data_IF_004380487881
#
_entry.id   IF_004380487881
#
_cell.length_a   1.000
_cell.length_b   1.000
_cell.length_c   1.000
_cell.angle_alpha   90.00
_cell.angle_beta   90.00
_cell.angle_gamma   90.00
#
_symmetry.space_group_name_H-M   'P 1'
#
loop_
_entity.id
_entity.type
_entity.pdbx_description
1 polymer ?
#
# COMPACT_ATOMS: atom_id res chain seq x y z
N UNK A 1 25.10 -14.67 -14.58
CA UNK A 1 24.19 -14.78 -14.31
C UNK A 1 22.94 -14.51 -14.35
N UNK A 2 22.07 -14.79 -14.56
CA UNK A 2 20.79 -14.41 -15.28
C UNK A 2 19.67 -14.37 -14.38
N UNK A 3 18.85 -13.13 -14.65
CA UNK A 3 17.87 -12.77 -14.00
C UNK A 3 17.02 -12.51 -14.76
N UNK A 4 15.77 -12.38 -14.77
CA UNK A 4 14.33 -12.00 -15.16
C UNK A 4 13.36 -10.84 -13.97
N UNK A 5 13.11 -10.24 -14.97
CA UNK A 5 12.19 -9.31 -13.94
C UNK A 5 10.52 -8.69 -15.05
N UNK A 6 9.70 -8.21 -14.07
CA UNK A 6 8.68 -7.92 -14.45
C UNK A 6 8.70 -6.72 -15.23
N UNK A 7 9.40 -5.32 -14.62
CA UNK A 7 9.54 -4.46 -15.31
C UNK A 7 10.69 -3.78 -15.56
N UNK A 8 10.76 -2.63 -16.75
CA UNK A 8 11.95 -2.65 -17.95
C UNK A 8 12.75 -1.88 -16.44
N UNK A 9 12.60 -0.84 -15.41
CA UNK A 9 13.08 -0.10 -14.58
C UNK A 9 13.93 -0.94 -13.36
N UNK A 10 13.31 -2.00 -13.64
CA UNK A 10 14.19 -2.90 -12.30
C UNK A 10 15.42 -3.79 -13.04
N UNK A 11 15.74 -3.75 -13.95
CA UNK A 11 16.94 -4.25 -15.04
C UNK A 11 18.18 -2.82 -14.55
N UNK A 12 17.55 -1.38 -14.32
CA UNK A 12 18.47 -0.50 -13.87
C UNK A 12 18.70 -0.89 -12.13
N UNK A 13 17.53 -1.39 -11.57
CA UNK A 13 17.90 -1.41 -10.01
C UNK A 13 18.52 -3.32 -9.98
N UNK A 14 18.83 -3.86 -11.00
CA UNK A 14 19.54 -4.85 -11.19
C UNK A 14 20.76 -5.11 -9.85
N UNK A 15 21.71 -3.90 -10.24
CA UNK A 15 22.84 -3.78 -9.37
C UNK A 15 22.58 -4.09 -8.20
N UNK A 16 22.92 -5.31 -7.23
CA UNK A 16 22.69 -5.55 -6.05
C UNK A 16 23.08 -4.53 -5.42
N UNK A 17 22.68 -4.12 -4.28
CA UNK A 17 23.18 -3.05 -3.59
C UNK A 17 24.52 -3.08 -3.08
N UNK A 18 25.33 -4.02 -3.12
CA UNK A 18 26.54 -4.11 -2.58
C UNK A 18 27.87 -4.08 -3.71
N UNK A 19 27.24 -3.88 -5.22
CA UNK A 19 28.12 -4.02 -6.70
C UNK A 19 28.03 -2.63 -7.42
N UNK A 20 29.19 -2.15 -7.41
CA UNK A 20 29.39 -1.21 -8.10
C UNK A 20 28.92 -1.09 -9.47
N UNK A 21 28.53 -0.14 -10.34
CA UNK A 21 27.78 0.12 -11.68
C UNK A 21 28.82 -0.55 -12.63
N UNK A 22 30.46 0.00 -12.61
CA UNK A 22 31.55 -0.55 -13.53
C UNK A 22 31.89 -1.58 -13.22
N UNK A 23 31.39 -2.32 -12.00
CA UNK A 23 31.96 -4.03 -12.41
C UNK A 23 31.06 -4.84 -12.61
N UNK A 24 29.87 -4.91 -13.36
CA UNK A 24 29.20 -5.41 -13.23
C UNK A 24 28.52 -5.00 -15.25
N UNK A 25 28.63 -6.06 -15.81
CA UNK A 25 28.13 -5.69 -17.60
C UNK A 25 26.66 -6.19 -17.71
N UNK A 26 26.23 -6.02 -18.30
CA UNK A 26 24.72 -6.74 -19.03
C UNK A 26 25.11 -7.22 -20.53
N UNK A 27 25.22 -8.51 -20.56
CA UNK A 27 24.97 -8.77 -22.01
C UNK A 27 24.37 -8.47 -23.21
N UNK A 28 23.34 -9.24 -22.24
CA UNK A 28 22.19 -8.99 -23.08
C UNK A 28 20.59 -8.60 -22.36
N UNK A 29 19.45 -7.80 -23.10
CA UNK A 29 18.51 -7.83 -22.29
C UNK A 29 17.17 -8.13 -23.31
N UNK A 30 16.40 -8.36 -23.10
CA UNK A 30 15.23 -9.24 -24.20
C UNK A 30 14.14 -8.88 -23.09
N UNK A 31 12.25 -8.38 -23.69
CA UNK A 31 11.58 -8.76 -23.53
C UNK A 31 10.96 -10.55 -23.62
N UNK A 32 10.54 -10.77 -22.85
CA UNK A 32 10.07 -12.00 -22.76
C UNK A 32 8.27 -12.29 -22.22
N UNK A 33 7.81 -13.49 -22.98
CA UNK A 33 6.72 -13.28 -23.01
C UNK A 33 6.09 -14.37 -21.60
N UNK A 34 5.09 -13.68 -21.05
CA UNK A 34 4.80 -14.90 -19.28
C UNK A 34 4.91 -15.89 -20.08
N UNK A 35 4.71 -16.79 -21.01
CA UNK A 35 4.53 -18.37 -21.11
C UNK A 35 6.18 -19.03 -20.96
N UNK A 36 6.99 -18.25 -21.25
CA UNK A 36 8.32 -18.76 -21.62
C UNK A 36 9.13 -18.21 -20.32
N UNK A 37 8.40 -17.53 -19.10
CA UNK A 37 9.71 -16.97 -18.62
C UNK A 37 9.83 -18.45 -17.37
N UNK A 38 11.01 -18.42 -16.97
CA UNK A 38 11.74 -19.69 -16.26
C UNK A 38 11.56 -19.65 -14.66
N UNK A 39 11.45 -18.38 -14.27
CA UNK A 39 11.80 -17.75 -12.86
C UNK A 39 10.73 -18.09 -11.84
N UNK A 40 10.86 -18.63 -10.80
CA UNK A 40 9.14 -18.98 -9.81
C UNK A 40 8.76 -17.64 -9.66
N UNK A 41 9.90 -16.92 -9.26
CA UNK A 41 9.26 -15.38 -8.21
C UNK A 41 8.54 -14.43 -9.77
N UNK A 42 9.07 -14.90 -10.66
CA UNK A 42 8.43 -14.23 -11.89
C UNK A 42 6.68 -14.94 -12.32
N UNK A 43 6.59 -16.10 -12.15
CA UNK A 43 5.57 -17.12 -12.64
C UNK A 43 4.64 -16.94 -11.75
N UNK A 44 4.80 -16.52 -10.00
CA UNK A 44 3.87 -16.36 -9.14
C UNK A 44 2.65 -15.41 -9.79
N UNK A 45 3.15 -14.21 -10.00
CA UNK A 45 2.86 -13.08 -10.44
C UNK A 45 1.67 -13.02 -11.53
N UNK A 46 1.93 -14.45 -12.49
CA UNK A 46 1.53 -14.35 -13.35
C UNK A 46 -0.58 -14.67 -13.52
N UNK A 47 -0.70 -15.80 -12.76
CA UNK A 47 -2.24 -15.21 -12.24
C UNK A 47 -3.04 -13.92 -12.15
N UNK A 48 -3.89 -13.29 -12.70
CA UNK A 48 -5.25 -12.69 -12.84
C UNK A 48 -5.53 -12.17 -11.22
N UNK A 49 -5.45 -13.29 -10.64
CA UNK A 49 -6.60 -14.02 -9.43
C UNK A 49 -5.55 -14.01 -8.50
N UNK A 50 -4.00 -13.37 -8.74
CA UNK A 50 -3.41 -13.00 -7.62
C UNK A 50 -3.69 -11.97 -6.41
N UNK A 51 -4.02 -12.27 -5.02
CA UNK A 51 -4.50 -11.31 -4.24
C UNK A 51 -3.49 -11.16 -2.95
N UNK A 52 -3.11 -10.19 -2.76
CA UNK A 52 -2.12 -9.67 -1.47
C UNK A 52 -3.02 -9.16 -0.27
N UNK A 53 -3.17 -9.58 1.10
CA UNK A 53 -4.00 -8.59 1.48
C UNK A 53 -2.68 -8.02 2.15
N UNK A 54 -3.19 -6.62 2.61
CA UNK A 54 -2.24 -5.73 3.11
C UNK A 54 -2.58 -5.47 4.71
N UNK A 55 -1.57 -6.73 4.99
CA UNK A 55 -1.13 -6.89 6.44
C UNK A 55 -0.94 -5.73 7.48
N UNK A 56 0.29 -5.28 6.69
CA UNK A 56 0.39 -4.03 7.61
C UNK A 56 0.31 -3.07 6.92
N UNK A 57 -0.76 -1.86 7.23
CA UNK A 57 -0.96 -0.39 6.57
C UNK A 57 -0.56 0.68 7.40
N UNK A 58 1.15 1.22 7.36
CA UNK A 58 1.30 2.49 7.74
C UNK A 58 0.15 3.71 8.21
N UNK A 59 -0.43 3.58 8.75
CA UNK A 59 -1.98 5.11 8.85
C UNK A 59 -0.89 6.31 8.47
N UNK A 60 -0.38 6.75 7.40
CA UNK A 60 0.44 8.24 7.44
C UNK A 60 -0.64 9.10 7.47
N UNK A 61 -0.44 10.25 7.45
CA UNK A 61 -1.47 11.01 6.61
C UNK A 61 -1.28 11.64 5.64
N UNK A 62 -1.84 12.12 4.65
CA UNK A 62 -1.74 12.01 3.07
C UNK A 62 -0.65 13.07 2.55
N UNK A 63 -0.64 14.44 3.51
CA UNK A 63 -0.11 15.04 3.13
C UNK A 63 0.85 15.72 4.38
N UNK A 64 1.98 16.28 3.78
CA UNK A 64 3.44 16.55 5.44
C UNK A 64 2.17 17.50 6.69
N UNK A 65 1.38 18.56 5.96
CA UNK A 65 1.39 19.59 6.92
C UNK A 65 0.18 18.92 7.74
N UNK A 66 -0.56 17.90 7.35
CA UNK A 66 -1.69 17.27 8.56
C UNK A 66 -0.67 16.47 9.47
N UNK A 67 0.13 15.99 9.80
CA UNK A 67 1.63 15.21 10.22
C UNK A 67 1.40 15.95 11.71
N UNK A 68 0.66 15.53 12.81
CA UNK A 68 0.50 15.80 14.18
C UNK A 68 1.51 15.09 14.86
N UNK A 69 2.42 15.30 16.07
CA UNK A 69 3.33 14.76 16.92
C UNK A 69 2.35 13.78 18.00
N UNK A 70 1.46 14.08 18.31
CA UNK A 70 0.33 13.39 19.00
C UNK A 70 -1.50 13.37 18.45
N UNK A 71 -1.86 12.16 18.51
CA UNK A 71 -3.28 11.88 17.74
C UNK A 71 -3.89 11.12 19.63
N UNK A 72 -5.32 11.82 19.46
CA UNK A 72 -5.91 11.69 20.54
C UNK A 72 -6.28 10.39 20.45
N UNK A 73 -7.00 9.47 19.48
CA UNK A 73 -6.51 8.07 18.90
C UNK A 73 -5.88 7.47 18.18
N UNK A 74 -5.95 5.60 18.80
CA UNK A 74 -4.40 4.71 18.55
C UNK A 74 -5.19 4.65 17.00
N UNK A 75 -3.84 4.28 16.10
CA UNK A 75 -4.43 3.90 14.67
C UNK A 75 -4.63 2.39 14.38
N UNK A 76 -5.15 2.54 13.41
CA UNK A 76 -5.50 0.67 13.16
C UNK A 76 -4.72 0.83 11.90
N UNK A 77 -3.72 -0.46 12.03
CA UNK A 77 -2.87 -1.04 11.33
C UNK A 77 -3.27 -2.07 10.38
N UNK A 78 -4.62 -3.00 10.85
CA UNK A 78 -5.08 -3.87 10.05
C UNK A 78 -6.20 -3.52 9.48
N UNK A 79 -6.12 -3.09 8.46
CA UNK A 79 -7.41 -2.59 7.69
C UNK A 79 -7.92 -4.08 6.83
N UNK A 80 -8.89 -4.39 7.13
CA UNK A 80 -9.79 -5.29 6.48
C UNK A 80 -10.20 -4.96 5.03
N UNK A 81 -10.20 -4.86 4.17
CA UNK A 81 -10.56 -4.23 3.11
C UNK A 81 -11.99 -3.86 3.08
N UNK A 82 -12.13 -2.47 3.18
CA UNK A 82 -13.81 -1.93 2.94
C UNK A 82 -14.60 -2.47 2.24
N UNK A 83 -14.76 -3.39 1.50
CA UNK A 83 -15.50 -3.61 0.41
C UNK A 83 -16.41 -5.19 1.63
N UNK A 84 -16.41 -5.04 3.15
CA UNK A 84 -17.38 -6.07 3.85
C UNK A 84 -17.84 -5.11 4.78
N UNK A 85 -17.57 -4.07 4.99
CA UNK A 85 -18.02 -3.55 6.17
C UNK A 85 -18.99 -2.27 6.00
N UNK A 86 -19.82 -2.68 4.69
CA UNK A 86 -20.90 -1.41 4.12
C UNK A 86 -21.98 -1.55 4.40
N UNK A 87 -22.40 -3.14 5.36
CA UNK A 87 -23.86 -3.73 5.97
C UNK A 87 -23.97 -3.63 7.28
N UNK A 88 -23.02 -3.02 8.05
CA UNK A 88 -22.97 -3.77 9.51
C UNK A 88 -22.48 -2.23 10.12
N UNK A 89 -23.56 -1.31 10.20
CA UNK A 89 -23.86 -0.33 11.21
C UNK A 89 -25.16 0.30 10.75
N UNK A 90 -26.16 -0.01 10.40
CA UNK A 90 -27.46 1.60 10.77
C UNK A 90 -27.47 1.63 12.33
N UNK A 91 -27.90 2.72 12.46
CA UNK A 91 -28.74 3.36 14.19
C UNK A 91 -26.95 3.70 14.58
N UNK A 92 -28.03 5.20 15.87
CA UNK A 92 -27.55 5.73 16.36
C UNK A 92 -26.21 6.62 16.96
N UNK A 93 -26.18 7.69 15.90
CA UNK A 93 -25.62 9.21 16.91
C UNK A 93 -25.82 10.02 16.17
N UNK A 94 -27.03 10.29 16.64
CA UNK A 94 -28.16 12.07 16.03
C UNK A 94 -28.50 12.39 17.73
N UNK A 95 -28.46 12.44 18.72
CA UNK A 95 -28.90 13.07 20.24
C UNK A 95 -27.50 13.39 20.98
N UNK A 96 -26.83 14.05 20.74
CA UNK A 96 -26.15 14.66 21.98
C UNK A 96 -25.38 15.89 20.59
N UNK A 97 -26.55 17.03 20.79
CA UNK A 97 -26.22 18.10 20.76
C UNK A 97 -26.65 19.00 22.07
N UNK A 98 -25.93 19.40 23.18
CA UNK A 98 -26.64 20.75 24.13
C UNK A 98 -27.44 21.91 23.60
N UNK A 99 -28.76 21.99 24.12
CA UNK A 99 -29.38 23.63 23.70
C UNK A 99 -28.30 24.33 24.33
N UNK A 100 -28.09 25.18 23.98
CA UNK A 100 -27.13 26.42 24.57
C UNK A 100 -28.46 27.46 25.49
N UNK A 101 -28.65 27.45 26.79
CA UNK A 101 -29.53 27.96 27.20
C UNK A 101 -29.25 29.32 27.70
N UNK A 102 -29.75 30.52 26.21
CA UNK A 102 -29.57 31.21 26.44
C UNK A 102 -30.75 32.24 27.43
N UNK A 103 -30.02 32.89 28.45
CA UNK A 103 -30.12 33.69 29.12
C UNK A 103 -30.64 34.93 28.40
N UNK A 104 -32.86 35.33 28.53
CA UNK A 104 -32.90 37.23 28.90
C UNK A 104 -34.38 37.22 28.83
N UNK A 105 -34.71 38.06 29.42
CA UNK A 105 -35.80 38.92 29.72
C UNK A 105 -37.14 37.97 30.09
N UNK A 106 -38.07 38.41 31.35
CA UNK A 106 -38.40 39.66 31.56
C UNK A 106 -38.78 39.67 32.71
#
# INVERSE_FOLDING_TARGET
>A
MYKEYRRQGDVQRWLPVTARSPCTQIIKTATVHFSICKRDSTKQFHKSDTRFPLVYQKAGQPTRKLKTTFKASRPNLFILSKSYVHNLVPAQESKLRPPQALEQAT
#
